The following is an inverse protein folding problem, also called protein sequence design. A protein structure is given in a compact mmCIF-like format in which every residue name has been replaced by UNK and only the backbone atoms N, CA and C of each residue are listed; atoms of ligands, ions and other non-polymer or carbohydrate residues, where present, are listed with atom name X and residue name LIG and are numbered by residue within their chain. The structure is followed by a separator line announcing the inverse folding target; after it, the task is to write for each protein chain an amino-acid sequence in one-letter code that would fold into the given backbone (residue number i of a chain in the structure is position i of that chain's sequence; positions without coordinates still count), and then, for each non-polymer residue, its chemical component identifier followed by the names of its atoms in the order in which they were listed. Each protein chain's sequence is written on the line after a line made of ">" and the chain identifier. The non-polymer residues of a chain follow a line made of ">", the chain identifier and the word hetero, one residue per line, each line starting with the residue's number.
data_IF_289983739944
#
_entry.id   IF_289983739944
#
_cell.length_a   1.000
_cell.length_b   1.000
_cell.length_c   1.000
_cell.angle_alpha   90.00
_cell.angle_beta   90.00
_cell.angle_gamma   90.00
#
_symmetry.space_group_name_H-M   'P 1'
#
loop_
_entity.id
_entity.type
_entity.pdbx_description
1 polymer ?
#
# COMPACT_ATOMS: atom_id res chain seq x y z
N UNK A 1 18.74 7.46 -9.98
CA UNK A 1 18.89 8.38 -9.30
C UNK A 1 19.03 9.84 -9.93
N UNK A 2 17.41 10.07 -10.24
CA UNK A 2 17.17 11.87 -10.32
C UNK A 2 17.37 12.20 -9.23
N UNK A 3 17.68 13.26 -8.62
CA UNK A 3 17.97 14.50 -7.50
C UNK A 3 16.92 15.35 -8.39
N UNK A 4 15.65 15.14 -7.14
CA UNK A 4 14.51 16.03 -7.09
C UNK A 4 15.58 17.70 -7.10
N UNK A 5 15.38 18.24 -8.16
CA UNK A 5 16.06 19.44 -8.01
C UNK A 5 15.17 20.16 -6.76
N UNK A 6 15.06 20.36 -5.44
CA UNK A 6 14.92 20.90 -4.35
C UNK A 6 14.70 22.67 -4.58
N UNK A 7 13.15 22.87 -5.30
CA UNK A 7 12.90 24.55 -5.34
C UNK A 7 13.40 25.05 -4.42
N UNK A 8 14.80 26.20 -4.02
CA UNK A 8 14.80 26.58 -3.47
C UNK A 8 13.95 27.27 -2.58
N UNK A 9 13.10 27.19 -1.51
CA UNK A 9 12.21 28.11 -0.60
C UNK A 9 12.25 29.69 -0.68
N UNK A 10 11.22 30.23 -1.30
CA UNK A 10 11.79 31.36 -1.74
C UNK A 10 10.92 32.55 -0.30
N UNK A 11 10.02 32.08 0.41
CA UNK A 11 9.71 32.81 1.51
C UNK A 11 9.30 31.60 2.23
N UNK A 12 9.22 31.76 3.58
CA UNK A 12 8.70 31.22 4.80
C UNK A 12 6.97 31.89 5.37
N UNK A 13 6.24 30.59 4.68
CA UNK A 13 4.70 31.09 5.29
C UNK A 13 4.33 30.77 6.61
N UNK A 14 5.43 30.25 7.57
CA UNK A 14 4.75 29.07 8.54
C UNK A 14 4.06 30.20 9.81
N UNK A 15 4.43 31.15 9.97
CA UNK A 15 3.40 32.19 10.68
C UNK A 15 2.03 32.43 10.48
N UNK A 16 1.95 32.99 9.27
CA UNK A 16 0.99 33.31 8.68
C UNK A 16 0.03 31.97 8.84
N UNK A 17 0.52 30.87 8.77
CA UNK A 17 -0.61 29.54 8.66
C UNK A 17 -0.63 29.31 10.13
N UNK A 18 0.23 29.48 10.87
CA UNK A 18 0.13 29.66 12.36
C UNK A 18 -0.80 30.41 13.06
N UNK A 19 -1.47 31.59 12.52
CA UNK A 19 -1.85 32.36 12.82
C UNK A 19 -3.52 31.99 12.13
N UNK A 20 -3.64 31.58 10.75
CA UNK A 20 -4.82 31.20 9.96
C UNK A 20 -5.79 30.11 10.90
N UNK A 21 -4.92 28.99 10.96
CA UNK A 21 -5.31 27.66 11.49
C UNK A 21 -6.35 27.85 12.30
N UNK A 22 -5.95 28.57 13.66
CA UNK A 22 -6.87 28.34 14.46
C UNK A 22 -8.22 29.68 14.28
N UNK A 23 -8.20 30.45 13.41
CA UNK A 23 -9.16 31.37 12.86
C UNK A 23 -10.09 30.69 11.84
N UNK A 24 -9.77 29.74 11.35
CA UNK A 24 -10.35 28.47 10.19
C UNK A 24 -10.50 27.61 11.19
N UNK A 25 -10.28 27.01 12.57
CA UNK A 25 -10.79 26.52 12.95
C UNK A 25 -12.07 26.94 13.94
N UNK A 26 -12.32 27.75 14.43
CA UNK A 26 -13.13 28.74 14.36
C UNK A 26 -14.68 29.36 13.90
N UNK A 27 -14.02 29.45 12.70
CA UNK A 27 -15.10 29.35 11.46
C UNK A 27 -15.89 28.21 11.15
N UNK A 28 -14.75 27.14 11.13
CA UNK A 28 -15.22 25.84 10.80
C UNK A 28 -16.58 25.20 12.16
N UNK A 29 -16.23 25.38 13.52
CA UNK A 29 -17.14 25.48 14.47
C UNK A 29 -18.25 26.58 14.29
N UNK A 30 -18.12 27.83 13.83
CA UNK A 30 -19.51 28.32 13.11
C UNK A 30 -20.17 28.19 12.66
N UNK A 31 -19.58 27.03 11.50
CA UNK A 31 -20.66 26.61 10.58
C UNK A 31 -20.21 26.90 9.41
N UNK A 32 -19.05 27.80 8.93
CA UNK A 32 -18.77 28.00 7.64
C UNK A 32 -17.63 27.74 7.50
N UNK A 33 -18.08 26.17 6.61
CA UNK A 33 -17.07 25.47 6.70
C UNK A 33 -16.03 26.13 4.84
N UNK A 34 -17.13 26.26 3.88
CA UNK A 34 -16.82 26.80 2.64
C UNK A 34 -15.69 28.35 2.55
N UNK A 35 -15.97 29.14 3.62
CA UNK A 35 -15.28 30.42 3.77
C UNK A 35 -13.81 29.86 4.43
N UNK A 36 -13.84 28.90 5.25
CA UNK A 36 -12.34 28.17 6.06
C UNK A 36 -11.60 27.84 5.16
N UNK A 37 -12.15 26.79 3.94
CA UNK A 37 -11.63 26.36 2.92
C UNK A 37 -11.10 27.34 1.91
N UNK A 38 -12.01 28.31 1.31
CA UNK A 38 -11.24 29.49 0.40
C UNK A 38 -9.80 30.37 0.92
N UNK A 39 -10.29 30.52 2.31
CA UNK A 39 -9.02 31.30 2.77
C UNK A 39 -7.87 30.29 3.10
N UNK A 40 -7.83 28.82 3.19
CA UNK A 40 -6.85 27.48 3.05
C UNK A 40 -6.18 27.53 1.50
N UNK A 41 -7.38 27.36 0.25
CA UNK A 41 -6.70 27.40 -0.70
C UNK A 41 -6.04 28.56 -1.19
N UNK A 42 -6.27 30.10 -0.80
CA UNK A 42 -5.39 31.03 -1.00
C UNK A 42 -4.02 30.92 -0.76
N UNK A 43 -3.80 30.78 1.13
CA UNK A 43 -2.44 30.63 0.92
C UNK A 43 -2.27 29.59 0.62
N UNK A 44 -2.42 28.32 0.08
CA UNK A 44 -2.22 27.10 -0.28
C UNK A 44 -1.63 27.32 -1.98
N UNK A 45 -2.34 28.29 -2.20
CA UNK A 45 -1.64 28.57 -3.68
C UNK A 45 -0.15 29.69 -3.15
N UNK A 46 -0.31 30.25 -2.32
CA UNK A 46 0.95 31.26 -2.26
C UNK A 46 2.17 30.68 -1.94
N UNK A 47 1.87 29.63 -0.70
CA UNK A 47 2.54 28.75 -0.12
C UNK A 47 3.31 27.89 -1.07
N UNK A 48 2.49 27.04 -1.78
CA UNK A 48 2.63 26.62 -3.59
C UNK A 48 3.86 27.38 -4.03
N UNK A 49 3.35 28.64 -4.67
CA UNK A 49 4.36 29.36 -6.01
C UNK A 49 5.38 29.90 -4.92
N UNK A 50 5.50 29.72 -3.92
CA UNK A 50 7.00 30.21 -2.89
C UNK A 50 7.88 28.16 -2.90
N UNK A 51 7.49 27.29 -3.06
CA UNK A 51 8.38 26.25 -2.44
C UNK A 51 7.85 26.03 -1.61
N UNK A 52 7.72 26.15 -0.62
CA UNK A 52 7.73 26.04 1.22
C UNK A 52 6.88 25.20 1.28
N UNK A 53 7.47 23.44 0.98
CA UNK A 53 7.10 22.22 1.73
C UNK A 53 6.52 22.25 2.95
N UNK A 54 6.95 22.70 3.89
CA UNK A 54 6.33 22.72 5.45
C UNK A 54 4.76 23.16 5.65
N UNK A 55 4.66 24.45 5.33
CA UNK A 55 3.17 25.28 5.21
C UNK A 55 2.25 24.68 4.12
N UNK A 56 3.26 24.46 3.23
CA UNK A 56 1.95 23.58 2.21
C UNK A 56 1.23 22.65 2.79
N UNK A 57 2.29 21.43 3.02
CA UNK A 57 2.00 19.90 3.65
C UNK A 57 0.89 20.48 4.96
N UNK A 58 1.43 20.98 5.99
CA UNK A 58 0.27 21.21 7.06
C UNK A 58 -0.89 21.88 6.58
N UNK A 59 -0.88 22.66 5.68
CA UNK A 59 -2.56 23.44 4.27
C UNK A 59 -3.21 22.66 3.88
N UNK A 60 -2.60 21.72 3.40
CA UNK A 60 -3.28 19.90 2.69
C UNK A 60 -3.58 19.29 4.06
N UNK A 61 -2.96 18.90 5.00
CA UNK A 61 -3.64 18.09 6.06
C UNK A 61 -4.73 18.85 7.02
N UNK A 62 -4.45 20.15 7.09
CA UNK A 62 -5.73 20.95 7.68
C UNK A 62 -7.07 20.47 6.68
N UNK A 63 -6.57 21.26 5.29
CA UNK A 63 -8.12 20.78 4.80
C UNK A 63 -8.99 19.48 4.67
N UNK A 64 -7.96 18.42 4.58
CA UNK A 64 -8.09 17.36 4.56
C UNK A 64 -9.12 16.97 5.51
N UNK A 65 -8.42 17.37 6.79
CA UNK A 65 -8.78 16.72 7.99
C UNK A 65 -10.42 17.33 8.16
N UNK A 66 -10.82 18.66 8.17
CA UNK A 66 -11.98 19.71 7.91
C UNK A 66 -12.89 19.47 6.94
N UNK A 67 -12.61 18.71 6.12
CA UNK A 67 -13.23 18.14 5.37
C UNK A 67 -13.81 16.72 5.40
N UNK A 68 -12.79 15.94 6.25
CA UNK A 68 -13.32 14.55 7.12
C UNK A 68 -14.02 15.05 8.17
N UNK A 69 -13.83 15.91 9.57
CA UNK A 69 -14.66 16.13 10.03
C UNK A 69 -16.03 16.40 9.76
N UNK A 70 -16.43 17.16 8.81
CA UNK A 70 -17.52 17.48 7.82
C UNK A 70 -18.44 15.95 7.44
N UNK A 71 -18.21 14.82 7.30
CA UNK A 71 -18.28 13.61 7.44
C UNK A 71 -19.01 13.77 5.94
N UNK A 72 -18.52 14.73 4.95
CA UNK A 72 -18.63 14.42 3.54
C UNK A 72 -17.40 13.69 2.68
N UNK A 73 -17.40 12.77 2.73
CA UNK A 73 -16.78 12.00 1.39
C UNK A 73 -16.51 12.24 0.56
N UNK A 74 -17.55 12.31 -0.51
CA UNK A 74 -17.75 12.58 -1.88
C UNK A 74 -16.81 14.04 -1.93
N UNK A 75 -17.11 14.92 -1.05
CA UNK A 75 -16.26 16.13 -1.07
C UNK A 75 -14.75 15.97 -0.68
N UNK A 76 -14.53 15.38 0.25
CA UNK A 76 -13.27 14.75 0.63
C UNK A 76 -12.36 13.91 -0.69
N UNK A 77 -13.00 13.38 -1.74
CA UNK A 77 -12.42 12.66 -2.58
C UNK A 77 -12.41 13.78 -3.99
N UNK A 78 -13.53 14.77 -4.05
CA UNK A 78 -13.24 15.94 -4.64
C UNK A 78 -11.82 16.73 -4.29
N UNK A 79 -11.97 17.07 -3.23
CA UNK A 79 -10.89 17.74 -2.81
C UNK A 79 -9.43 17.48 -3.12
N UNK A 80 -9.03 15.78 -2.44
CA UNK A 80 -8.15 15.58 -2.91
C UNK A 80 -7.90 15.70 -4.28
N UNK A 81 -8.71 15.07 -4.99
CA UNK A 81 -8.85 15.07 -6.80
C UNK A 81 -8.21 16.36 -7.44
N UNK A 82 -8.82 17.54 -6.94
CA UNK A 82 -8.74 18.80 -7.03
C UNK A 82 -6.69 19.18 -6.77
N UNK A 83 -6.62 18.97 -5.17
CA UNK A 83 -5.02 19.12 -4.92
C UNK A 83 -4.34 18.61 -5.40
N UNK A 84 -4.16 17.33 -5.91
CA UNK A 84 -3.53 16.36 -6.56
C UNK A 84 -3.19 16.42 -8.05
N UNK A 85 -4.26 17.01 -8.82
CA UNK A 85 -4.43 17.95 -10.37
C UNK A 85 -3.54 19.04 -10.18
N UNK A 86 -3.82 19.78 -9.12
CA UNK A 86 -3.06 21.36 -9.13
C UNK A 86 -1.60 21.07 -9.73
N UNK A 87 -1.69 22.38 -10.82
CA UNK A 87 -0.21 22.71 -11.81
C UNK A 87 0.57 22.99 -10.56
N UNK A 88 1.95 22.48 -10.83
CA UNK A 88 2.91 22.74 -9.43
C UNK A 88 3.08 22.49 -8.33
N UNK A 89 1.98 21.35 -7.84
CA UNK A 89 2.20 20.76 -6.60
C UNK A 89 3.61 20.10 -6.25
N UNK A 90 4.06 20.24 -5.40
CA UNK A 90 5.11 19.75 -4.44
C UNK A 90 4.67 18.32 -4.02
N UNK A 91 5.63 17.06 -4.88
CA UNK A 91 5.69 15.75 -4.35
C UNK A 91 5.84 14.77 -3.43
N UNK A 92 6.36 15.44 -2.40
CA UNK A 92 6.24 15.33 -0.74
C UNK A 92 4.95 15.65 -0.13
N UNK A 93 4.53 16.75 -0.38
CA UNK A 93 3.07 17.68 0.20
C UNK A 93 2.07 16.74 -0.56
N UNK A 94 2.40 16.28 -1.95
CA UNK A 94 1.23 15.33 -2.06
C UNK A 94 1.02 13.51 -1.36
N UNK A 95 2.36 13.52 -1.19
CA UNK A 95 2.31 11.91 -0.22
C UNK A 95 2.11 12.27 0.85
N UNK A 96 1.95 12.79 1.53
CA UNK A 96 2.06 13.33 2.99
C UNK A 96 0.51 14.02 2.77
N UNK A 97 -0.42 14.17 2.23
CA UNK A 97 -1.30 13.96 2.12
C UNK A 97 -2.32 13.26 1.94
N UNK A 98 -2.06 12.25 1.03
CA UNK A 98 -2.00 11.09 0.63
C UNK A 98 -2.20 9.74 1.55
N UNK A 99 -1.21 9.84 2.53
CA UNK A 99 -0.96 8.88 3.82
C UNK A 99 -1.58 9.22 4.75
N UNK A 100 -2.19 10.86 4.99
CA UNK A 100 -2.84 11.08 5.67
C UNK A 100 -4.54 10.82 5.42
N UNK A 101 -4.70 10.50 4.83
CA UNK A 101 -6.02 10.14 3.91
C UNK A 101 -6.09 8.74 4.07
N UNK A 102 -5.07 8.10 3.87
CA UNK A 102 -4.98 6.64 4.25
C UNK A 102 -5.16 6.20 5.71
N UNK A 103 -4.93 6.98 6.17
CA UNK A 103 -5.26 6.74 8.05
C UNK A 103 -6.68 7.07 8.25
N UNK A 104 -7.52 7.64 7.74
CA UNK A 104 -8.90 8.11 8.14
C UNK A 104 -9.84 6.68 7.63
N UNK A 105 -9.07 5.76 6.85
CA UNK A 105 -9.91 4.85 6.07
C UNK A 105 -9.82 3.52 6.86
N UNK A 106 -9.43 3.51 7.94
CA UNK A 106 -9.69 2.46 9.37
C UNK A 106 -10.75 2.76 10.22
N UNK A 107 -11.06 4.40 9.93
CA UNK A 107 -12.35 4.79 11.00
C UNK A 107 -13.83 4.78 10.10
N UNK A 108 -13.89 4.69 8.85
CA UNK A 108 -14.80 4.25 7.87
C UNK A 108 -15.33 3.60 7.42
N UNK A 109 -16.61 3.19 7.28
CA UNK A 109 -17.76 2.33 6.80
C UNK A 109 -17.03 1.49 5.77
N UNK A 110 -17.61 0.31 5.19
CA UNK A 110 -16.72 -0.73 4.36
C UNK A 110 -17.69 0.13 2.96
N UNK A 111 -18.53 0.67 2.83
CA UNK A 111 -19.10 1.39 1.14
C UNK A 111 -18.30 2.25 1.12
N UNK A 112 -18.23 3.15 2.12
CA UNK A 112 -17.50 4.57 2.10
C UNK A 112 -15.99 4.47 2.05
N UNK A 113 -15.27 3.61 2.15
CA UNK A 113 -13.89 2.48 2.38
C UNK A 113 -13.71 1.97 1.17
N UNK A 114 -14.59 2.29 0.63
CA UNK A 114 -14.52 1.61 -0.95
C UNK A 114 -14.42 2.51 -1.78
N UNK A 115 -15.22 3.77 -1.77
CA UNK A 115 -15.63 4.95 -2.85
C UNK A 115 -14.12 5.17 -2.23
N UNK A 116 -13.23 5.98 -1.50
CA UNK A 116 -12.40 6.29 -1.54
C UNK A 116 -10.67 5.77 -1.74
N UNK A 117 -10.66 4.20 -1.75
CA UNK A 117 -9.91 3.66 -1.82
C UNK A 117 -9.99 4.03 -3.68
N UNK A 118 -11.09 3.74 -4.41
CA UNK A 118 -11.16 4.17 -5.79
C UNK A 118 -10.77 5.67 -6.58
N UNK A 119 -11.38 6.24 -5.33
CA UNK A 119 -10.85 8.11 -5.58
C UNK A 119 -9.33 8.01 -5.57
N UNK A 120 -8.77 7.20 -4.82
CA UNK A 120 -7.24 7.70 -3.94
C UNK A 120 -6.45 6.71 -5.40
N UNK A 121 -7.17 5.40 -5.81
CA UNK A 121 -5.99 4.74 -7.15
C UNK A 121 -6.30 5.52 -7.90
N UNK A 122 -7.72 6.14 -8.51
CA UNK A 122 -6.98 7.51 -9.62
C UNK A 122 -6.14 8.49 -9.48
N UNK A 123 -6.32 9.15 -8.29
CA UNK A 123 -5.14 10.09 -7.74
C UNK A 123 -3.86 9.82 -7.96
N UNK A 124 -3.67 8.47 -7.47
CA UNK A 124 -2.75 7.95 -7.37
C UNK A 124 -1.63 7.21 -9.10
N UNK A 125 -2.86 7.16 -9.82
CA UNK A 125 -2.00 6.55 -11.61
C UNK A 125 -1.78 7.06 -11.91
N UNK A 126 -0.27 7.08 -12.87
CA UNK A 126 0.36 7.75 -13.57
C UNK A 126 1.65 8.35 -12.61
N UNK A 127 1.30 8.31 -11.30
CA UNK A 127 2.57 9.23 -10.13
C UNK A 127 3.71 8.49 -9.83
N UNK A 128 5.01 8.02 -10.89
CA UNK A 128 6.00 7.07 -9.81
C UNK A 128 6.27 7.78 -8.50
N UNK A 129 5.86 8.22 -7.66
CA UNK A 129 6.09 8.48 -6.46
C UNK A 129 5.46 8.72 -5.21
N UNK A 130 4.26 8.23 -5.91
CA UNK A 130 3.25 7.71 -5.22
C UNK A 130 2.47 5.69 -4.98
N UNK A 131 3.71 5.48 -6.29
CA UNK A 131 3.48 3.68 -6.67
C UNK A 131 3.31 2.75 -4.99
N UNK A 132 4.08 3.55 -4.31
CA UNK A 132 3.80 2.27 -2.27
C UNK A 132 2.36 2.72 -1.87
N UNK A 133 2.33 3.75 -2.23
CA UNK A 133 0.40 3.89 -1.80
C UNK A 133 -0.14 3.30 -2.45
N UNK A 134 -0.36 3.42 -3.68
CA UNK A 134 -0.91 2.99 -4.51
C UNK A 134 -1.25 1.26 -4.53
N UNK A 135 0.05 0.56 -4.50
CA UNK A 135 0.10 -0.77 -3.94
C UNK A 135 -0.30 -1.02 -2.19
N UNK A 136 -0.46 -0.48 -1.91
CA UNK A 136 -1.17 -0.86 -0.14
C UNK A 136 -2.53 -0.49 -0.33
N UNK A 137 -3.28 0.55 -1.32
CA UNK A 137 -4.79 0.96 -1.22
C UNK A 137 -5.19 -0.55 -1.94
N UNK A 138 -4.64 -0.93 -2.61
CA UNK A 138 -5.17 -1.96 -4.07
C UNK A 138 -5.25 -3.21 -3.33
N UNK A 139 -4.02 -3.70 -1.99
CA UNK A 139 -4.15 -4.71 -1.12
C UNK A 139 -5.07 -4.38 -0.04
N UNK A 140 -5.62 -3.14 0.28
CA UNK A 140 -6.74 -3.25 0.78
C UNK A 140 -8.09 -3.65 0.45
N UNK A 141 -8.07 -3.36 -1.29
CA UNK A 141 -9.62 -3.55 -1.63
C UNK A 141 -9.36 -5.12 -2.45
N UNK A 142 -8.40 -5.39 -2.22
CA UNK A 142 -8.16 -6.87 -2.56
C UNK A 142 -9.00 -7.67 -1.47
N UNK A 143 -8.98 -7.12 -0.53
CA UNK A 143 -9.12 -8.27 1.07
C UNK A 143 -10.73 -7.53 1.54
N UNK A 144 -10.86 -6.63 0.86
CA UNK A 144 -12.54 -6.30 1.10
C UNK A 144 -13.08 -7.21 -0.11
N UNK A 145 -12.87 -7.17 -1.54
CA UNK A 145 -13.45 -7.70 -2.45
C UNK A 145 -12.91 -9.91 -2.13
N UNK A 146 -12.20 -9.70 -1.18
CA UNK A 146 -12.35 -11.75 -1.37
C UNK A 146 -13.18 -11.81 0.28
N UNK A 147 -13.29 -10.79 1.26
CA UNK A 147 -14.35 -10.89 2.55
C UNK A 147 -15.49 -10.84 1.66
N UNK A 148 -15.94 -10.41 0.51
CA UNK A 148 -17.34 -10.28 -0.05
C UNK A 148 -17.34 -11.88 -1.02
N UNK A 149 -16.51 -12.48 -0.80
CA UNK A 149 -16.56 -13.55 -1.48
C UNK A 149 -15.80 -13.45 -3.22
N UNK A 150 -15.52 -12.07 -3.70
CA UNK A 150 -15.39 -11.73 -4.79
C UNK A 150 -13.92 -11.96 -5.52
N UNK A 151 -13.58 -13.44 -4.86
CA UNK A 151 -11.84 -13.74 -5.34
C UNK A 151 -11.60 -13.51 -6.49
N UNK A 152 -12.24 -13.43 -7.88
CA UNK A 152 -11.82 -13.45 -9.45
C UNK A 152 -11.54 -12.12 -9.16
N UNK A 153 -12.38 -10.88 -9.25
CA UNK A 153 -11.62 -9.62 -8.86
C UNK A 153 -10.92 -9.22 -8.19
N UNK A 154 -10.39 -9.65 -6.37
CA UNK A 154 -9.66 -9.52 -6.06
C UNK A 154 -7.78 -10.14 -6.68
N UNK A 155 -8.11 -10.88 -7.32
CA UNK A 155 -6.89 -11.30 -7.90
C UNK A 155 -6.34 -10.60 -9.21
N UNK A 156 -7.59 -10.04 -9.84
CA UNK A 156 -7.15 -9.49 -11.12
C UNK A 156 -6.68 -7.63 -10.62
N UNK A 157 -6.64 -7.18 -9.86
CA UNK A 157 -6.74 -5.92 -9.10
C UNK A 157 -4.98 -6.26 -8.49
N UNK A 158 -5.11 -7.48 -8.11
CA UNK A 158 -3.67 -7.43 -7.55
C UNK A 158 -2.66 -7.88 -8.78
N UNK A 159 -3.15 -8.96 -9.65
CA UNK A 159 -2.06 -9.00 -10.80
C UNK A 159 -1.86 -7.50 -11.37
N UNK A 160 -2.91 -6.53 -11.91
CA UNK A 160 -2.38 -5.45 -12.76
C UNK A 160 -1.21 -4.40 -12.28
N UNK A 161 -0.87 -4.60 -10.91
CA UNK A 161 0.44 -4.01 -10.19
C UNK A 161 1.31 -4.90 -10.41
N UNK A 162 2.66 -4.53 -11.16
CA UNK A 162 3.34 -5.12 -10.83
C UNK A 162 4.60 -4.59 -9.95
N UNK A 163 4.50 -4.88 -8.68
CA UNK A 163 5.67 -4.12 -7.82
C UNK A 163 6.81 -4.79 -7.77
N UNK A 164 6.93 -5.61 -8.29
CA UNK A 164 8.80 -5.70 -8.39
C UNK A 164 9.15 -4.53 -9.22
N UNK A 165 8.25 -3.75 -10.30
CA UNK A 165 9.48 -2.68 -10.90
C UNK A 165 9.75 -1.28 -9.73
N UNK A 166 8.70 -1.81 -9.24
CA UNK A 166 8.82 -0.10 -7.81
C UNK A 166 9.84 0.08 -7.11
N UNK A 167 11.09 0.92 -7.66
CA UNK A 167 12.45 1.18 -6.87
C UNK A 167 11.90 1.37 -5.39
N UNK A 168 11.28 2.17 -5.45
CA UNK A 168 10.85 2.82 -3.68
C UNK A 168 9.89 1.86 -2.86
N UNK A 169 9.86 0.90 -3.03
CA UNK A 169 9.28 -0.20 -2.05
C UNK A 169 10.08 -0.78 -1.41
N UNK A 170 10.42 -1.27 -0.34
CA UNK A 170 11.27 -2.35 0.71
C UNK A 170 11.02 -3.51 -0.19
N UNK A 171 12.03 -4.09 -0.06
CA UNK A 171 12.06 -5.35 -0.88
C UNK A 171 11.12 -6.97 -0.07
N UNK A 172 10.83 -6.57 1.48
CA UNK A 172 10.21 -7.42 1.94
C UNK A 172 8.88 -6.85 2.17
N UNK A 173 8.11 -5.56 1.57
CA UNK A 173 6.84 -5.50 1.33
C UNK A 173 6.59 -5.65 -0.26
N UNK A 174 7.64 -5.74 -0.73
CA UNK A 174 7.06 -6.60 -2.23
C UNK A 174 7.10 -7.90 -2.26
N UNK A 175 7.59 -8.89 -1.14
CA UNK A 175 7.84 -9.57 -1.12
C UNK A 175 6.43 -10.75 -0.70
N UNK A 176 5.80 -10.00 0.12
CA UNK A 176 4.67 -10.08 0.70
C UNK A 176 3.48 -10.05 0.07
N UNK A 177 3.82 -9.10 -0.96
CA UNK A 177 2.54 -8.59 -1.78
C UNK A 177 2.56 -10.05 -2.98
N UNK A 178 3.99 -10.05 -3.43
CA UNK A 178 3.61 -11.31 -4.33
C UNK A 178 3.37 -12.60 -3.67
N UNK A 179 3.43 -13.06 -2.13
CA UNK A 179 3.15 -14.05 -1.79
C UNK A 179 1.63 -14.22 -1.56
N UNK A 180 0.74 -12.93 -1.73
CA UNK A 180 -0.49 -12.50 -1.21
C UNK A 180 -1.19 -12.70 -2.65
N UNK A 181 -0.32 -12.18 -3.66
CA UNK A 181 -0.83 -12.98 -5.29
C UNK A 181 -1.19 -14.10 -5.70
N UNK A 182 0.43 -15.11 -5.39
CA UNK A 182 0.45 -16.73 -5.09
C UNK A 182 -0.78 -17.56 -4.76
N UNK A 183 -1.22 -16.96 -3.11
CA UNK A 183 -2.40 -17.30 -2.20
C UNK A 183 -3.52 -16.82 -2.75
N UNK A 184 -3.67 -15.64 -3.50
CA UNK A 184 -4.81 -15.75 -4.43
C UNK A 184 -4.99 -16.28 -5.63
N UNK A 185 -4.06 -16.49 -6.27
CA UNK A 185 -3.80 -17.36 -7.46
C UNK A 185 -4.40 -18.79 -7.22
N UNK A 186 -3.93 -19.16 -5.91
CA UNK A 186 -4.16 -20.95 -5.12
C UNK A 186 -5.52 -21.19 -4.98
N UNK A 187 -6.59 -20.18 -4.23
CA UNK A 187 -7.85 -20.27 -4.11
C UNK A 187 -8.59 -20.64 -5.45
N UNK A 188 -7.87 -19.71 -6.58
CA UNK A 188 -8.43 -19.71 -8.01
C UNK A 188 -8.62 -21.05 -8.55
N UNK A 189 -7.63 -21.80 -8.17
CA UNK A 189 -6.64 -22.99 -8.80
C UNK A 189 -6.33 -22.56 -9.83
N UNK A 190 -5.75 -21.51 -10.38
CA UNK A 190 -5.17 -21.02 -11.79
C UNK A 190 -3.06 -21.27 -11.58
N UNK A 191 -3.06 -22.82 -11.58
CA UNK A 191 -1.50 -23.25 -11.66
C UNK A 191 -0.85 -22.83 -12.23
N UNK A 192 -0.72 -22.03 -13.50
CA UNK A 192 0.13 -22.24 -14.56
C UNK A 192 0.58 -20.81 -13.79
N UNK A 193 -0.56 -19.52 -13.78
CA UNK A 193 -0.24 -18.40 -13.12
C UNK A 193 0.75 -18.16 -12.37
N UNK A 194 0.43 -18.85 -11.50
CA UNK A 194 1.31 -19.18 -9.88
C UNK A 194 2.83 -19.78 -10.17
N UNK A 195 2.64 -20.69 -10.78
CA UNK A 195 4.15 -21.25 -11.52
C UNK A 195 4.66 -19.63 -12.22
N UNK A 196 4.29 -18.98 -12.67
CA UNK A 196 4.97 -17.37 -13.52
C UNK A 196 5.11 -16.88 -12.22
N UNK A 197 4.60 -16.27 -11.20
CA UNK A 197 4.75 -15.60 -9.82
C UNK A 197 5.49 -16.08 -9.05
N UNK A 198 5.74 -17.77 -8.84
CA UNK A 198 6.63 -17.68 -8.20
C UNK A 198 8.30 -18.05 -9.05
N UNK A 199 8.47 -17.88 -9.93
CA UNK A 199 10.14 -17.21 -10.42
C UNK A 199 10.20 -16.16 -10.35
N UNK A 200 9.77 -14.91 -9.88
CA UNK A 200 9.53 -13.78 -9.47
C UNK A 200 10.43 -13.51 -8.32
N UNK A 201 10.38 -14.60 -7.01
CA UNK A 201 10.98 -14.63 -5.81
C UNK A 201 12.27 -15.00 -5.92
N UNK A 202 13.29 -14.40 -5.57
CA UNK A 202 14.69 -14.62 -5.12
C UNK A 202 14.58 -15.34 -4.13
N UNK A 203 15.49 -16.65 -4.48
CA UNK A 203 15.60 -17.68 -3.26
C UNK A 203 16.53 -17.52 -2.42
N UNK A 204 17.62 -16.76 -3.00
CA UNK A 204 18.58 -16.80 -2.02
C UNK A 204 18.31 -15.46 -1.00
N UNK A 205 17.46 -14.59 -0.93
CA UNK A 205 16.93 -13.62 -0.26
C UNK A 205 16.60 -13.98 0.30
N UNK A 206 15.26 -15.10 0.67
CA UNK A 206 14.17 -15.83 1.21
C UNK A 206 15.05 -17.14 1.95
N UNK A 207 16.04 -16.94 2.04
CA UNK A 207 16.87 -18.14 3.09
C UNK A 207 17.54 -17.26 3.97
N UNK A 208 17.48 -16.28 4.12
CA UNK A 208 18.01 -14.96 5.52
C UNK A 208 17.16 -15.36 6.69
N UNK A 209 18.05 -15.46 7.89
CA UNK A 209 17.34 -15.76 8.59
C UNK A 209 16.15 -14.62 9.14
N UNK A 210 15.87 -13.05 8.64
CA UNK A 210 14.77 -12.34 9.22
C UNK A 210 13.60 -12.22 8.55
N UNK A 211 13.71 -13.19 6.76
CA UNK A 211 12.88 -14.08 6.12
C UNK A 211 12.48 -14.83 6.82
N UNK A 212 12.45 -15.59 7.80
CA UNK A 212 12.17 -16.91 7.63
C UNK A 212 10.47 -17.23 8.03
N UNK A 213 9.67 -16.34 8.41
CA UNK A 213 8.24 -15.91 7.96
C UNK A 213 7.61 -16.32 6.99
N UNK A 214 8.25 -15.35 5.80
CA UNK A 214 7.97 -15.58 4.50
C UNK A 214 8.38 -16.87 3.59
N UNK A 215 9.55 -17.41 4.47
CA UNK A 215 9.95 -18.59 3.57
C UNK A 215 9.20 -19.75 3.60
N UNK A 216 8.79 -19.73 5.18
CA UNK A 216 7.49 -21.18 5.32
C UNK A 216 6.23 -20.42 4.67
N UNK A 217 6.00 -19.51 4.34
CA UNK A 217 4.86 -19.19 3.42
C UNK A 217 4.86 -19.41 2.15
N UNK A 218 5.69 -19.07 1.53
CA UNK A 218 6.43 -19.25 0.05
C UNK A 218 6.55 -21.17 0.24
N UNK A 219 7.06 -21.85 0.86
CA UNK A 219 6.99 -23.42 0.64
C UNK A 219 5.61 -24.07 0.74
N UNK A 220 4.70 -23.60 1.63
CA UNK A 220 3.52 -23.98 2.19
C UNK A 220 2.76 -23.81 0.38
N UNK A 221 2.95 -22.52 -0.43
CA UNK A 221 2.26 -22.93 -1.08
C UNK A 221 2.70 -23.46 -2.21
N UNK A 222 3.74 -23.31 -2.39
CA UNK A 222 4.47 -24.20 -3.53
C UNK A 222 4.41 -25.71 -3.80
N UNK A 223 4.32 -26.48 -2.00
CA UNK A 223 3.87 -27.95 -1.63
C UNK A 223 2.56 -28.18 -2.09
N UNK A 224 1.55 -27.03 -1.96
CA UNK A 224 0.28 -27.01 -2.66
C UNK A 224 0.45 -27.79 -3.48
N UNK A 225 1.13 -26.87 -4.64
CA UNK A 225 1.11 -26.57 -6.22
C UNK A 225 1.79 -27.90 -6.66
N UNK A 226 3.01 -28.09 -6.05
CA UNK A 226 3.75 -29.41 -6.53
C UNK A 226 3.29 -31.02 -6.16
N UNK A 227 2.25 -30.56 -4.77
CA UNK A 227 1.31 -31.38 -4.72
C UNK A 227 0.19 -32.00 -5.93
N UNK A 228 -0.44 -31.23 -6.23
CA UNK A 228 -1.37 -30.88 -7.31
C UNK A 228 -0.92 -31.48 -8.55
N UNK A 229 0.82 -30.79 -8.75
CA UNK A 229 1.15 -31.26 -10.35
C UNK A 229 2.13 -32.55 -10.33
N UNK A 230 2.03 -33.50 -9.19
CA UNK A 230 2.60 -34.57 -8.89
C UNK A 230 4.26 -35.11 -8.95
N UNK A 231 4.65 -33.33 -8.62
CA UNK A 231 6.11 -33.28 -9.44
C UNK A 231 6.51 -33.75 -7.63
N UNK A 232 6.97 -34.93 -7.32
CA UNK A 232 7.62 -35.31 -6.15
C UNK A 232 9.03 -35.25 -5.61
N UNK A 233 9.97 -35.12 -6.50
CA UNK A 233 11.31 -34.47 -6.63
C UNK A 233 10.74 -32.86 -5.95
N UNK A 234 10.24 -32.01 -6.34
CA UNK A 234 9.98 -31.01 -6.20
C UNK A 234 9.93 -30.52 -4.76
N UNK A 235 8.71 -31.60 -4.40
CA UNK A 235 8.19 -31.61 -3.19
C UNK A 235 9.21 -32.30 -1.59
N UNK A 236 10.17 -33.12 -2.11
CA UNK A 236 11.44 -33.45 -1.23
C UNK A 236 12.04 -32.16 -0.85
N UNK A 237 11.99 -31.10 -1.67
CA UNK A 237 13.32 -30.18 -2.21
C UNK A 237 12.70 -29.10 -0.92
N UNK A 238 11.24 -28.98 -1.39
CA UNK A 238 10.97 -27.79 -0.14
C UNK A 238 10.78 -28.31 1.18
N UNK A 239 10.14 -29.78 1.15
CA UNK A 239 9.97 -30.21 2.69
C UNK A 239 11.44 -29.98 3.48
N UNK A 240 12.85 -30.29 2.63
CA UNK A 240 13.93 -30.12 2.94
C UNK A 240 14.60 -28.72 3.68
N UNK A 241 13.96 -28.16 2.75
CA UNK A 241 14.16 -26.33 2.70
C UNK A 241 13.48 -26.01 3.85
N UNK A 242 12.40 -26.55 4.50
CA UNK A 242 11.29 -25.98 5.80
C UNK A 242 12.11 -26.94 6.71
N UNK A 243 12.46 -27.96 6.60
CA UNK A 243 13.23 -28.61 7.98
C UNK A 243 14.69 -28.00 7.95
N UNK A 244 15.63 -27.32 7.41
CA UNK A 244 16.58 -26.26 7.76
C UNK A 244 16.36 -25.31 8.13
N UNK A 245 15.58 -24.61 7.78
CA UNK A 245 14.86 -23.52 9.18
C UNK A 245 15.07 -23.38 10.31
N UNK A 246 15.31 -22.75 11.12
CA UNK A 246 15.99 -22.12 12.60
C UNK A 246 14.51 -22.96 13.75
N UNK A 247 13.23 -21.67 13.45
CA UNK A 247 11.93 -22.16 14.17
C UNK A 247 11.22 -23.47 14.40
N UNK A 248 11.33 -24.56 12.80
CA UNK A 248 11.43 -25.63 13.09
C UNK A 248 11.82 -26.66 13.27
N UNK A 249 13.63 -25.97 13.34
CA UNK A 249 14.72 -27.10 13.97
C UNK A 249 14.24 -27.48 15.13
N UNK A 250 13.95 -25.94 16.14
CA UNK A 250 13.81 -25.88 17.58
C UNK A 250 12.12 -26.44 17.76
N UNK A 251 10.58 -26.90 17.18
CA UNK A 251 10.13 -27.88 17.70
C UNK A 251 10.00 -29.10 16.55
N UNK A 252 10.50 -30.22 17.39
CA UNK A 252 11.02 -31.50 17.31
C UNK A 252 9.66 -32.23 16.75
N UNK A 253 8.60 -31.95 16.65
CA UNK A 253 7.12 -32.56 16.45
C UNK A 253 7.42 -31.72 14.39
N UNK A 254 7.21 -30.64 14.29
CA UNK A 254 7.35 -30.63 13.52
C UNK A 254 8.55 -30.56 12.21
N UNK A 255 9.46 -30.30 12.69
CA UNK A 255 10.76 -31.04 12.28
C UNK A 255 10.74 -32.59 12.14
N UNK A 256 10.07 -33.19 12.55
CA UNK A 256 9.66 -34.61 12.16
C UNK A 256 9.28 -34.68 11.62
N UNK A 257 7.91 -34.46 11.33
CA UNK A 257 6.34 -33.91 10.05
C UNK A 257 6.85 -33.92 8.46
N UNK A 258 7.96 -32.43 8.86
CA UNK A 258 8.96 -31.86 7.53
C UNK A 258 9.70 -33.67 6.81
N UNK A 259 10.65 -33.97 8.13
CA UNK A 259 11.57 -34.84 7.77
C UNK A 259 10.88 -36.39 7.06
N UNK A 260 9.42 -36.47 7.73
CA UNK A 260 8.66 -37.83 7.40
C UNK A 260 8.25 -37.46 6.12
N UNK A 261 7.48 -35.82 5.72
CA UNK A 261 7.21 -35.93 4.09
C UNK A 261 8.36 -35.87 3.01
N UNK A 262 10.04 -35.25 3.88
CA UNK A 262 10.57 -35.25 2.55
C UNK A 262 10.86 -36.80 2.11
N UNK A 263 10.49 -37.67 3.25
CA UNK A 263 11.48 -38.85 2.82
C UNK A 263 10.51 -39.69 2.31
N UNK A 264 9.09 -39.34 2.43
CA UNK A 264 7.93 -40.41 2.04
C UNK A 264 7.99 -39.21 0.52
N UNK A 265 8.53 -38.95 -0.03
CA UNK A 265 8.32 -38.28 -1.71
C UNK A 265 10.00 -38.79 -2.43
N UNK A 266 10.89 -39.34 -1.69
CA UNK A 266 12.20 -39.68 -2.21
C UNK A 266 11.64 -41.07 -3.54
#
# INVERSE_FOLDING_TARGET
>A
MAEATTRKQEQDFTKEVDELIPQVDTLVKGGNIQQGLDKLLALEKQTRNASDLSSTSRLLLHIVTIVYDSKDIPGLCLQVHQLARKHGQLRQATTTMVEKVMTFLDQLDQENKINLINSLREVTDGKIYLEVQRARLTKQLAQIREAEGATGTANDLMQELQVETFGSMERREKMDFILEQMRLLRIQQDWEKLAIVSKKINSKWLAEPENEDLKLRFYALMITYASKLSRYLDLCKYYRSIHESKSIKADPSKSLAALRNAVYFV
#
